data_IF_589290767684
#
_entry.id   IF_589290767684
#
_cell.length_a   1.000
_cell.length_b   1.000
_cell.length_c   1.000
_cell.angle_alpha   90.00
_cell.angle_beta   90.00
_cell.angle_gamma   90.00
#
_symmetry.space_group_name_H-M   'P 1'
#
loop_
_entity.id
_entity.type
_entity.pdbx_description
1 polymer ?
#
# COMPACT_ATOMS: atom_id res chain seq x y z
N UNK A 1 -2.16 38.51 0.05
CA UNK A 1 -1.11 38.10 0.47
C UNK A 1 -1.56 36.94 1.36
N UNK A 2 -1.24 35.41 0.58
CA UNK A 2 -1.64 34.53 1.11
C UNK A 2 -0.06 33.66 1.27
N UNK A 3 0.46 34.22 2.27
CA UNK A 3 2.22 33.40 2.46
C UNK A 3 1.54 32.25 3.35
N UNK A 4 0.57 31.10 2.75
CA UNK A 4 0.78 29.87 3.72
C UNK A 4 2.13 28.64 2.94
N UNK A 5 2.94 28.95 3.71
CA UNK A 5 4.22 28.27 3.84
C UNK A 5 3.83 26.90 3.42
N UNK A 6 3.50 26.42 1.95
CA UNK A 6 3.40 24.81 1.93
C UNK A 6 4.39 24.06 2.51
N UNK A 7 4.06 22.94 4.09
CA UNK A 7 4.82 22.49 4.04
C UNK A 7 5.33 21.31 3.06
N UNK A 8 6.14 21.18 3.04
CA UNK A 8 6.74 19.83 2.07
C UNK A 8 7.31 18.92 2.86
N UNK A 9 6.97 17.68 2.87
CA UNK A 9 7.19 16.65 3.70
C UNK A 9 9.22 16.64 3.27
N UNK A 10 9.97 16.32 4.19
CA UNK A 10 11.26 15.98 4.17
C UNK A 10 11.94 15.09 3.23
N UNK A 11 10.65 13.59 3.32
CA UNK A 11 10.80 12.31 2.78
C UNK A 11 9.73 11.97 1.95
N UNK A 12 9.77 11.43 0.54
CA UNK A 12 8.84 10.66 0.24
C UNK A 12 9.63 9.45 0.04
N UNK A 13 8.49 8.01 0.26
CA UNK A 13 8.64 7.01 -0.34
C UNK A 13 7.94 6.41 -0.86
N UNK A 14 8.61 5.84 -2.15
CA UNK A 14 8.00 5.28 -3.49
C UNK A 14 7.64 3.61 -3.62
N UNK A 15 6.69 3.05 -3.28
CA UNK A 15 6.77 1.91 -3.19
C UNK A 15 6.23 1.34 -4.54
N UNK A 16 7.17 -0.08 -4.97
CA UNK A 16 6.72 -0.89 -5.71
C UNK A 16 5.97 -1.83 -6.05
N UNK A 17 5.10 -1.83 -5.69
CA UNK A 17 3.80 -2.94 -5.64
C UNK A 17 2.98 -2.64 -6.70
N UNK A 18 3.30 -2.26 -8.10
CA UNK A 18 2.83 -2.55 -9.19
C UNK A 18 2.99 -3.54 -10.18
N UNK A 19 4.20 -4.24 -9.96
CA UNK A 19 4.88 -5.89 -10.53
C UNK A 19 5.03 -5.18 -12.13
N UNK A 20 4.81 -3.93 -12.81
CA UNK A 20 4.96 -3.77 -14.02
C UNK A 20 6.23 -3.03 -14.59
N UNK A 21 6.20 -3.64 -15.78
CA UNK A 21 7.26 -2.83 -16.91
C UNK A 21 7.32 -1.67 -17.28
N UNK A 22 6.07 -1.26 -17.30
CA UNK A 22 5.38 0.50 -17.79
C UNK A 22 5.72 0.79 -16.85
N UNK A 23 6.17 0.92 -15.40
CA UNK A 23 6.23 1.78 -14.41
C UNK A 23 7.47 1.69 -14.08
N UNK A 24 8.29 3.04 -14.41
CA UNK A 24 9.90 3.47 -14.17
C UNK A 24 9.55 4.37 -13.04
N UNK A 25 9.92 3.41 -11.58
CA UNK A 25 9.55 4.45 -10.16
C UNK A 25 11.52 5.58 -10.10
N UNK A 26 12.54 5.01 -10.90
CA UNK A 26 13.56 5.83 -11.05
C UNK A 26 13.42 6.74 -11.84
N UNK A 27 12.44 7.06 -12.65
CA UNK A 27 12.37 8.31 -13.63
C UNK A 27 10.84 8.81 -12.82
N UNK A 28 10.32 8.47 -12.05
CA UNK A 28 9.45 9.55 -11.37
C UNK A 28 10.20 10.29 -10.08
N UNK A 29 11.11 9.62 -9.25
CA UNK A 29 12.25 9.65 -8.45
C UNK A 29 13.03 10.89 -8.75
N UNK A 30 13.60 10.87 -9.94
CA UNK A 30 14.29 11.95 -10.70
C UNK A 30 13.29 12.93 -10.93
N UNK A 31 12.00 13.11 -11.55
CA UNK A 31 10.67 13.68 -12.02
C UNK A 31 11.00 14.48 -10.19
N UNK A 32 10.36 14.22 -9.34
CA UNK A 32 10.11 14.48 -8.15
C UNK A 32 11.63 15.28 -7.57
N UNK A 33 12.91 14.87 -7.64
CA UNK A 33 13.76 15.17 -7.23
C UNK A 33 14.41 16.67 -8.13
N UNK A 34 13.92 16.77 -8.75
CA UNK A 34 14.00 18.23 -9.70
C UNK A 34 12.83 19.27 -9.18
N UNK A 35 11.63 18.55 -8.98
CA UNK A 35 11.11 19.76 -8.58
C UNK A 35 11.16 19.89 -7.00
N UNK A 36 11.35 19.13 -6.02
CA UNK A 36 11.43 19.10 -4.67
C UNK A 36 13.18 18.58 -3.83
N UNK A 37 13.89 19.57 -4.66
CA UNK A 37 15.25 19.73 -4.39
C UNK A 37 15.91 19.32 -2.86
N UNK A 38 14.85 19.74 -1.98
CA UNK A 38 14.83 19.23 -0.06
C UNK A 38 14.30 18.09 0.09
N UNK A 39 13.86 17.61 -1.01
CA UNK A 39 13.07 16.33 0.00
C UNK A 39 13.89 14.97 -0.50
N UNK A 40 13.87 14.06 0.25
CA UNK A 40 14.94 13.10 0.19
C UNK A 40 13.86 11.62 -0.71
N UNK A 41 14.00 11.25 -1.85
CA UNK A 41 13.12 10.16 -2.34
C UNK A 41 13.87 8.58 -1.97
N UNK A 42 13.09 7.84 -1.54
CA UNK A 42 13.41 6.66 -1.75
C UNK A 42 12.92 5.58 -1.74
N UNK A 43 13.20 4.85 -3.01
CA UNK A 43 12.27 3.42 -3.71
C UNK A 43 12.37 2.71 -2.68
N UNK A 44 11.18 1.63 -2.56
CA UNK A 44 11.15 0.85 -1.26
C UNK A 44 10.30 -0.30 -2.24
N UNK A 45 10.81 -1.30 -2.01
CA UNK A 45 10.25 -2.77 -2.69
C UNK A 45 8.28 -2.83 -1.98
N UNK A 46 7.66 -3.63 -2.49
CA UNK A 46 6.26 -3.57 -2.20
C UNK A 46 6.21 -3.13 -0.78
N UNK A 47 5.02 -2.01 -0.57
CA UNK A 47 4.52 -1.62 1.12
C UNK A 47 4.22 -3.25 1.72
N UNK A 48 3.74 -4.25 1.68
CA UNK A 48 3.40 -5.36 2.63
C UNK A 48 4.37 -6.43 2.62
N UNK A 49 5.84 -6.42 1.84
CA UNK A 49 6.56 -7.22 1.59
C UNK A 49 7.37 -6.17 2.78
N UNK A 50 8.08 -5.11 2.27
CA UNK A 50 8.43 -3.88 3.58
C UNK A 50 8.02 -3.81 4.68
N UNK A 51 6.60 -4.16 5.24
CA UNK A 51 6.02 -4.37 6.36
C UNK A 51 6.31 -5.53 7.33
N UNK A 52 5.95 -6.41 5.94
CA UNK A 52 6.10 -7.99 6.87
C UNK A 52 8.33 -8.06 7.28
N UNK A 53 8.83 -7.52 6.00
CA UNK A 53 10.46 -7.58 6.12
C UNK A 53 10.94 -7.15 7.99
N UNK A 54 10.24 -6.49 8.55
CA UNK A 54 10.14 -5.71 9.93
C UNK A 54 9.81 -5.98 10.94
N UNK A 55 8.78 -7.30 11.26
CA UNK A 55 8.20 -7.82 12.18
C UNK A 55 9.31 -9.27 12.42
N UNK A 56 8.94 -9.71 13.71
CA UNK A 56 9.85 -10.97 14.32
C UNK A 56 9.36 -11.99 13.73
N UNK A 57 10.05 -13.01 12.92
CA UNK A 57 9.47 -14.16 12.41
C UNK A 57 8.23 -14.79 13.29
N UNK A 58 7.98 -14.79 14.45
CA UNK A 58 7.19 -15.24 15.30
C UNK A 58 6.00 -14.34 14.88
N UNK A 59 5.57 -13.21 14.85
CA UNK A 59 4.61 -12.49 14.50
C UNK A 59 3.82 -12.12 12.47
N UNK A 60 4.82 -12.77 12.14
CA UNK A 60 4.88 -12.70 10.50
C UNK A 60 3.50 -13.29 10.05
N UNK A 61 3.44 -14.34 10.59
CA UNK A 61 2.70 -15.74 10.16
C UNK A 61 1.35 -14.98 10.77
N UNK A 62 0.99 -14.55 11.64
CA UNK A 62 -0.20 -14.25 12.56
C UNK A 62 -0.56 -13.19 11.51
N UNK A 63 0.68 -11.85 10.97
CA UNK A 63 0.28 -10.35 10.66
C UNK A 63 -0.30 -10.85 8.91
N UNK A 64 0.22 -12.22 8.37
CA UNK A 64 0.00 -11.84 6.93
C UNK A 64 -1.72 -12.50 6.98
N UNK A 65 -2.00 -13.44 8.20
CA UNK A 65 -3.47 -13.96 8.33
C UNK A 65 -4.68 -13.25 8.17
N UNK A 66 -4.07 -12.11 9.30
CA UNK A 66 -4.66 -10.71 9.63
C UNK A 66 -5.22 -9.90 8.27
N UNK A 67 -4.36 -9.55 7.89
CA UNK A 67 -3.58 -8.61 6.91
C UNK A 67 -5.21 -9.49 5.30
N UNK A 68 -4.86 -10.77 5.05
CA UNK A 68 -5.28 -11.51 4.33
C UNK A 68 -6.61 -11.29 4.24
N UNK A 69 -7.66 -11.55 5.40
CA UNK A 69 -9.11 -11.39 5.87
C UNK A 69 -9.03 -10.18 6.35
N UNK A 70 -8.63 -9.22 6.51
CA UNK A 70 -8.74 -7.71 5.97
C UNK A 70 -8.75 -7.41 4.59
N UNK A 71 -8.05 -7.80 3.82
CA UNK A 71 -8.21 -7.55 2.56
C UNK A 71 -9.00 -8.46 1.89
N UNK A 72 -9.46 -9.47 1.80
CA UNK A 72 -10.68 -10.01 1.89
C UNK A 72 -11.86 -9.56 1.84
N UNK A 73 -11.72 -9.17 3.37
CA UNK A 73 -13.44 -8.57 3.70
C UNK A 73 -13.14 -6.80 2.91
N UNK A 74 -12.34 -6.32 2.30
CA UNK A 74 -12.80 -5.20 1.42
C UNK A 74 -13.02 -4.75 0.55
N UNK A 75 -12.92 -6.08 -0.58
CA UNK A 75 -13.05 -6.66 -1.92
C UNK A 75 -14.71 -5.82 -1.95
N UNK A 76 -14.88 -5.83 -3.27
CA UNK A 76 -15.99 -4.49 -3.76
C UNK A 76 -16.47 -5.68 -5.24
N UNK A 77 -17.64 -6.49 -4.57
CA UNK A 77 -18.17 -7.94 -5.29
C UNK A 77 -19.63 -6.69 -6.20
N UNK A 78 -20.07 -5.85 -5.81
CA UNK A 78 -20.86 -5.12 -6.56
C UNK A 78 -20.85 -3.53 -5.59
N UNK A 79 -20.18 -2.84 -7.03
CA UNK A 79 -19.97 -1.61 -6.89
C UNK A 79 -21.26 -0.56 -6.66
N UNK A 80 -22.76 -0.60 -7.16
CA UNK A 80 -23.61 -0.53 -6.75
C UNK A 80 -24.35 -0.39 -5.86
N UNK A 81 -24.03 -1.22 -4.74
CA UNK A 81 -25.00 -1.54 -3.90
C UNK A 81 -23.44 -0.87 -2.03
N UNK A 82 -24.83 -0.44 -1.32
CA UNK A 82 -24.03 0.15 -0.29
C UNK A 82 -23.59 -1.53 0.22
N UNK A 83 -22.31 -1.20 0.80
CA UNK A 83 -21.75 -1.93 1.31
C UNK A 83 -22.58 -2.98 2.36
N UNK A 84 -22.84 -3.64 2.69
CA UNK A 84 -23.00 -4.90 3.91
C UNK A 84 -21.73 -5.60 4.44
N UNK A 85 -21.42 -5.52 5.69
CA UNK A 85 -20.15 -5.89 6.34
C UNK A 85 -20.46 -8.11 5.73
N UNK A 86 -19.93 -8.48 4.76
CA UNK A 86 -19.50 -9.58 4.54
C UNK A 86 -18.61 -10.87 5.15
N UNK A 87 -18.55 -11.42 6.03
CA UNK A 87 -17.85 -12.16 6.30
C UNK A 87 -17.13 -12.71 5.00
N UNK A 88 -15.26 -12.64 5.04
CA UNK A 88 -14.74 -12.78 3.74
C UNK A 88 -15.23 -14.95 3.28
N UNK A 89 -14.62 -15.52 2.20
CA UNK A 89 -14.89 -16.91 2.14
C UNK A 89 -13.52 -17.33 2.57
N UNK A 90 -12.75 -18.06 3.16
CA UNK A 90 -11.67 -19.09 3.28
C UNK A 90 -11.11 -19.24 2.03
N UNK A 91 -11.64 -18.85 1.02
CA UNK A 91 -11.30 -19.06 -0.57
C UNK A 91 -10.44 -17.74 -0.79
N UNK A 92 -10.77 -16.65 -0.81
CA UNK A 92 -10.74 -15.01 -0.59
C UNK A 92 -9.57 -14.79 0.18
N UNK A 93 -9.68 -15.69 1.81
CA UNK A 93 -8.94 -15.20 2.52
C UNK A 93 -7.12 -15.80 2.08
N UNK A 94 -6.98 -16.90 1.72
CA UNK A 94 -6.32 -17.82 1.37
C UNK A 94 -5.62 -17.44 0.07
N UNK A 95 -6.40 -16.77 -0.83
CA UNK A 95 -5.77 -15.79 -2.08
C UNK A 95 -5.03 -14.71 -1.72
N UNK A 96 -5.28 -13.68 -0.92
CA UNK A 96 -4.98 -12.86 -0.92
C UNK A 96 -3.46 -13.41 0.41
N UNK A 97 -3.70 -14.22 1.23
CA UNK A 97 -2.52 -14.85 1.78
C UNK A 97 -1.64 -15.37 0.63
N UNK A 98 -1.51 -16.14 -0.43
CA UNK A 98 -0.55 -16.15 -1.16
C UNK A 98 -0.07 -15.20 -1.90
N UNK A 99 -0.91 -14.22 -2.23
CA UNK A 99 -0.87 -12.91 -2.62
C UNK A 99 0.54 -11.88 -2.10
N UNK A 100 0.16 -11.97 -0.36
CA UNK A 100 1.31 -11.56 0.70
C UNK A 100 2.50 -12.16 0.85
N UNK A 101 2.76 -13.15 0.21
CA UNK A 101 3.60 -14.26 0.44
C UNK A 101 4.34 -14.22 -0.69
N UNK A 102 3.32 -14.32 -1.79
CA UNK A 102 4.66 -14.93 -2.98
C UNK A 102 4.40 -14.10 -4.18
N UNK A 103 3.88 -12.76 -3.85
CA UNK A 103 3.58 -11.55 -4.38
C UNK A 103 3.22 -11.66 -6.13
N UNK A 104 3.51 -12.65 -6.90
CA UNK A 104 3.52 -13.50 -7.91
C UNK A 104 1.52 -13.47 -8.96
N UNK A 105 0.63 -13.09 -7.91
CA UNK A 105 -0.59 -13.94 -8.15
C UNK A 105 -1.25 -12.34 -8.62
N UNK A 106 -1.03 -12.31 -10.02
CA UNK A 106 -1.85 -11.11 -11.03
C UNK A 106 -3.34 -11.19 -10.42
N UNK A 107 -3.60 -10.31 -10.63
CA UNK A 107 -5.27 -10.09 -9.78
C UNK A 107 -5.69 -9.41 -11.01
N UNK A 108 -6.50 -9.89 -11.33
CA UNK A 108 -7.65 -9.68 -12.52
C UNK A 108 -8.39 -9.41 -12.17
N UNK A 109 -9.37 -8.64 -11.79
CA UNK A 109 -10.75 -8.36 -11.87
C UNK A 109 -11.06 -8.29 -10.73
N UNK A 110 -10.39 -8.04 -9.75
CA UNK A 110 -10.67 -7.86 -8.35
C UNK A 110 -10.50 -5.95 -7.98
N UNK A 111 -11.64 -5.58 -7.57
CA UNK A 111 -11.78 -4.52 -6.89
C UNK A 111 -11.64 -4.49 -5.43
N UNK A 112 -11.10 -3.65 -4.90
CA UNK A 112 -11.16 -3.07 -3.22
C UNK A 112 -11.62 -1.81 -3.17
N UNK A 113 -12.69 -1.58 -2.12
CA UNK A 113 -13.21 -0.13 -1.39
C UNK A 113 -11.47 0.51 -1.15
N UNK A 114 -11.17 1.39 -1.86
CA UNK A 114 -9.90 2.58 -1.57
C UNK A 114 -9.79 3.34 -0.68
N UNK A 115 -10.88 3.46 -0.11
CA UNK A 115 -11.11 4.23 1.94
C UNK A 115 -10.39 3.12 2.51
N UNK A 116 -10.93 1.85 2.40
CA UNK A 116 -10.74 0.32 3.19
C UNK A 116 -9.15 0.34 3.30
N UNK A 117 -8.79 0.09 2.15
CA UNK A 117 -7.48 -0.32 1.67
C UNK A 117 -6.87 0.83 2.60
N UNK A 118 -6.69 2.21 1.86
CA UNK A 118 -6.05 3.23 2.84
C UNK A 118 -6.56 3.13 4.57
N UNK A 119 -7.59 2.97 4.94
CA UNK A 119 -7.27 2.60 6.41
C UNK A 119 -6.55 1.23 6.70
N UNK A 120 -6.28 0.23 5.75
CA UNK A 120 -6.27 -0.92 5.91
C UNK A 120 -4.61 -1.02 6.32
N UNK A 121 -3.61 -0.07 5.04
CA UNK A 121 -2.72 0.75 5.18
C UNK A 121 -1.72 1.15 6.09
N UNK A 122 -2.50 2.59 6.28
CA UNK A 122 -2.03 3.17 7.21
C UNK A 122 -1.68 3.04 8.17
N UNK A 123 -2.23 2.05 9.40
CA UNK A 123 -1.39 1.65 10.60
C UNK A 123 -0.32 0.78 10.41
N UNK A 124 -0.01 0.09 9.15
CA UNK A 124 1.24 -0.17 8.97
C UNK A 124 2.71 0.03 8.56
N UNK A 125 2.48 1.48 8.50
CA UNK A 125 3.53 2.89 8.25
C UNK A 125 4.07 3.03 9.81
N UNK A 126 5.20 2.69 9.57
CA UNK A 126 6.57 2.62 11.10
C UNK A 126 6.13 3.64 11.52
N UNK A 127 5.98 3.99 12.75
CA UNK A 127 5.55 4.73 13.89
C UNK A 127 6.42 6.51 13.79
N UNK A 128 8.03 5.87 13.52
CA UNK A 128 8.87 6.65 13.08
C UNK A 128 8.47 7.43 12.31
N UNK A 129 8.35 6.80 11.09
CA UNK A 129 7.65 7.77 9.74
C UNK A 129 5.78 8.29 9.88
N UNK A 130 5.16 7.92 11.20
CA UNK A 130 3.98 9.05 10.96
C UNK A 130 4.05 10.22 11.41
N UNK A 131 4.55 11.25 10.60
CA UNK A 131 4.55 12.62 10.68
C UNK A 131 4.61 13.41 9.38
N UNK A 132 3.94 14.86 9.52
CA UNK A 132 3.69 15.51 7.84
C UNK A 132 5.54 15.81 7.30
N UNK A 133 6.44 15.23 8.01
CA UNK A 133 7.70 14.88 7.45
C UNK A 133 7.79 13.36 6.10
N UNK A 134 7.34 12.98 6.57
CA UNK A 134 6.98 11.79 5.47
C UNK A 134 5.98 11.69 4.62
N UNK A 135 5.93 11.38 3.45
CA UNK A 135 4.94 11.32 2.69
C UNK A 135 5.06 9.66 1.78
N UNK A 136 4.17 8.51 1.77
CA UNK A 136 4.23 7.43 1.24
C UNK A 136 3.41 7.68 -0.20
N UNK A 137 3.69 6.97 -1.15
CA UNK A 137 3.27 6.92 -2.13
C UNK A 137 3.20 5.44 -2.65
N UNK A 138 2.28 4.83 -2.69
CA UNK A 138 2.02 3.12 -2.78
C UNK A 138 1.67 2.91 -4.09
N UNK A 139 2.79 2.51 -4.87
CA UNK A 139 1.66 2.16 -6.50
C UNK A 139 1.69 0.41 -6.14
N UNK A 140 -0.06 0.57 -6.60
CA UNK A 140 -0.29 -1.10 -6.64
C UNK A 140 -1.02 -1.57 -7.75
N UNK A 141 -1.40 -2.44 -8.70
CA UNK A 141 -1.80 -3.18 -9.35
C UNK A 141 -3.02 -3.67 -8.90
N UNK A 142 -3.73 -3.29 -8.01
CA UNK A 142 -4.98 -3.68 -7.21
C UNK A 142 -5.85 -2.30 -8.17
N UNK A 143 -6.63 -2.85 -8.06
CA UNK A 143 -8.02 -1.86 -8.75
C UNK A 143 -8.75 -0.99 -7.17
N UNK A 144 -8.75 0.01 -7.24
CA UNK A 144 -9.86 0.61 -6.05
C UNK A 144 -10.40 1.94 -6.57
#
# INVERSE_FOLDING_TARGET
MFSSTVHLPSFIYLYNGAETESLNLEEIAGYLERWFKQVKIELREDFFSRYLSHLPPEKKETAVDEIARKLAAIKVHQVNRNKSFVEPLDLEVEYERKKLLHGKVKSFGILYDGFELLALLSPLVPEEELSLDHCHIIFTNQLF
#
